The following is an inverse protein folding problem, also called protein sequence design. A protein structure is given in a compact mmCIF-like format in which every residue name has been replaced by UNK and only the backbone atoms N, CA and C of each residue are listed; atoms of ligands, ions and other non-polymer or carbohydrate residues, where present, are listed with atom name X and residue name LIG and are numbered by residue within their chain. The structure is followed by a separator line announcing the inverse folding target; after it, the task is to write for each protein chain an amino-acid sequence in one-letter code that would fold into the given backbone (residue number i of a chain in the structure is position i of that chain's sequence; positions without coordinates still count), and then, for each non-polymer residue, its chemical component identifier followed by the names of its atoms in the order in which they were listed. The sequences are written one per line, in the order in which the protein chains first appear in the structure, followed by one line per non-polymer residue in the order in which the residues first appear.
data_IF_089702401358
#
_entry.id   IF_089702401358
#
_cell.length_a   1.000
_cell.length_b   1.000
_cell.length_c   1.000
_cell.angle_alpha   90.00
_cell.angle_beta   90.00
_cell.angle_gamma   90.00
#
_symmetry.space_group_name_H-M   'P 1'
#
loop_
_entity.id
_entity.type
_entity.pdbx_description
1 polymer ?
#
# COMPACT_ATOMS: atom_id res chain seq x y z
N UNK A 1 -2.94 4.46 -22.82
CA UNK A 1 -2.91 5.82 -22.69
C UNK A 1 -1.78 5.88 -21.87
N UNK A 2 -2.14 5.94 -20.56
CA UNK A 2 -1.39 6.32 -19.37
C UNK A 2 -0.02 5.59 -19.44
N UNK A 3 0.36 4.83 -20.12
CA UNK A 3 1.88 3.71 -19.97
C UNK A 3 2.77 4.37 -21.12
N UNK A 4 2.16 5.35 -22.58
CA UNK A 4 2.96 5.53 -23.54
C UNK A 4 2.82 7.03 -22.67
N UNK A 5 1.80 7.76 -22.60
CA UNK A 5 2.19 8.93 -21.84
C UNK A 5 3.68 8.69 -20.80
N UNK A 6 3.64 7.93 -19.54
CA UNK A 6 4.95 7.62 -18.69
C UNK A 6 5.97 7.54 -19.48
N UNK A 7 5.91 6.66 -20.55
CA UNK A 7 7.15 6.27 -21.64
C UNK A 7 7.46 7.70 -21.68
N UNK A 8 6.91 8.57 -22.31
CA UNK A 8 7.79 9.79 -23.03
C UNK A 8 8.15 10.96 -22.20
N UNK A 9 6.85 10.97 -21.21
CA UNK A 9 7.50 11.92 -19.61
C UNK A 9 9.19 11.71 -19.62
N UNK A 10 9.10 10.07 -19.18
CA UNK A 10 10.60 9.27 -18.86
C UNK A 10 11.82 9.71 -20.04
N UNK A 11 11.48 9.55 -20.93
CA UNK A 11 12.31 10.33 -22.37
C UNK A 11 12.84 11.55 -22.11
N UNK A 12 11.38 12.65 -21.68
CA UNK A 12 11.88 13.77 -21.57
C UNK A 12 12.71 13.99 -20.67
N UNK A 13 12.71 13.59 -19.12
CA UNK A 13 13.26 13.72 -17.87
C UNK A 13 14.90 13.06 -18.15
N UNK A 14 14.47 11.96 -19.03
CA UNK A 14 16.31 11.60 -19.55
C UNK A 14 17.03 12.98 -20.63
N UNK A 15 16.32 13.20 -21.33
CA UNK A 15 16.55 14.10 -21.98
C UNK A 15 17.10 15.96 -21.08
N UNK A 16 16.75 15.66 -19.92
CA UNK A 16 16.72 17.10 -18.99
C UNK A 16 17.94 16.79 -18.19
N UNK A 17 18.50 14.99 -18.08
CA UNK A 17 19.56 14.77 -16.97
C UNK A 17 18.91 15.13 -15.48
N UNK A 18 17.77 14.87 -15.49
CA UNK A 18 16.83 14.58 -14.11
C UNK A 18 16.63 13.28 -13.54
N UNK A 19 17.64 12.90 -12.59
CA UNK A 19 17.61 11.48 -11.91
C UNK A 19 16.09 11.07 -11.80
N UNK A 20 15.45 11.45 -10.96
CA UNK A 20 13.94 11.20 -11.77
C UNK A 20 13.60 9.92 -12.77
N UNK A 21 13.90 9.82 -13.56
CA UNK A 21 13.53 9.54 -15.18
C UNK A 21 13.55 8.33 -14.63
N UNK A 22 14.63 7.48 -13.66
CA UNK A 22 14.37 6.27 -13.39
C UNK A 22 13.27 5.63 -12.25
N UNK A 23 13.22 6.05 -11.58
CA UNK A 23 11.61 5.99 -10.73
C UNK A 23 10.14 6.25 -11.95
N UNK A 24 10.09 7.28 -12.44
CA UNK A 24 8.95 7.02 -13.99
C UNK A 24 9.30 5.59 -14.53
N UNK A 25 10.56 5.40 -15.07
CA UNK A 25 10.63 4.29 -16.02
C UNK A 25 10.42 3.08 -15.01
N UNK A 26 10.76 2.87 -13.87
CA UNK A 26 9.88 1.27 -13.02
C UNK A 26 8.32 1.42 -13.07
N UNK A 27 7.89 2.50 -13.11
CA UNK A 27 6.55 2.40 -12.95
C UNK A 27 5.89 2.65 -14.38
N UNK A 28 6.54 2.92 -15.41
CA UNK A 28 6.02 2.09 -16.89
C UNK A 28 6.04 1.29 -16.81
N UNK A 29 7.30 0.64 -16.48
CA UNK A 29 7.89 -1.06 -16.87
C UNK A 29 6.20 -2.03 -16.02
N UNK A 30 6.29 -2.01 -14.65
CA UNK A 30 5.31 -2.74 -13.89
C UNK A 30 3.85 -2.31 -14.59
N UNK A 31 3.66 -0.57 -15.06
CA UNK A 31 2.54 -1.04 -15.77
C UNK A 31 2.23 -1.67 -17.16
N UNK A 32 2.86 -1.77 -17.76
CA UNK A 32 3.51 -2.60 -18.71
C UNK A 32 3.27 -3.87 -18.78
N UNK A 33 3.82 -4.51 -18.25
CA UNK A 33 3.71 -5.95 -17.12
C UNK A 33 1.97 -5.96 -17.10
N UNK A 34 1.25 -5.46 -16.42
CA UNK A 34 0.32 -5.20 -16.13
C UNK A 34 -0.68 -4.89 -17.70
N UNK A 35 -0.29 -4.09 -18.44
CA UNK A 35 -1.33 -4.31 -19.76
C UNK A 35 -0.78 -5.77 -20.13
N UNK A 36 0.31 -6.48 -20.42
CA UNK A 36 0.84 -7.62 -20.77
C UNK A 36 -0.16 -8.73 -20.42
N UNK A 37 -1.33 -8.52 -19.16
CA UNK A 37 -2.50 -9.17 -19.16
C UNK A 37 -3.76 -9.04 -20.14
N UNK A 38 -3.39 -7.75 -21.02
CA UNK A 38 -4.54 -7.75 -21.79
C UNK A 38 -4.11 -8.39 -23.15
N UNK A 39 -3.06 -9.03 -23.56
CA UNK A 39 -2.92 -9.72 -24.63
C UNK A 39 -3.61 -11.12 -23.93
N UNK A 40 -3.24 -11.65 -23.15
CA UNK A 40 -4.18 -12.89 -22.62
C UNK A 40 -5.77 -13.04 -23.03
N UNK A 41 -6.28 -12.24 -23.73
CA UNK A 41 -7.77 -12.34 -24.32
C UNK A 41 -7.30 -11.94 -25.10
N UNK A 42 -7.14 -12.83 -26.35
CA UNK A 42 -6.29 -13.41 -27.73
C UNK A 42 -7.25 -14.68 -27.63
N UNK A 43 -7.20 -15.66 -26.36
CA UNK A 43 -8.05 -16.79 -26.19
C UNK A 43 -9.62 -16.58 -25.77
N UNK A 44 -10.79 -17.12 -26.38
CA UNK A 44 -12.11 -16.73 -26.16
C UNK A 44 -12.45 -17.23 -25.02
N UNK A 45 -11.96 -18.59 -24.20
CA UNK A 45 -12.26 -18.76 -23.19
C UNK A 45 -11.06 -18.07 -21.61
N UNK A 46 -10.08 -17.35 -21.91
CA UNK A 46 -8.88 -16.76 -21.32
C UNK A 46 -10.01 -15.64 -21.31
N UNK A 47 -10.31 -14.70 -22.37
CA UNK A 47 -10.32 -13.25 -23.10
C UNK A 47 -11.71 -12.61 -21.60
N UNK A 48 -12.73 -14.01 -21.47
CA UNK A 48 -13.79 -13.46 -20.29
C UNK A 48 -13.62 -13.15 -19.01
N UNK A 49 -12.54 -14.32 -18.82
CA UNK A 49 -12.05 -14.12 -17.19
C UNK A 49 -11.20 -13.13 -16.89
N UNK A 50 -10.51 -12.61 -17.94
CA UNK A 50 -9.28 -11.66 -17.97
C UNK A 50 -10.43 -9.95 -17.35
N UNK A 51 -11.77 -9.95 -18.17
CA UNK A 51 -12.26 -8.75 -18.84
C UNK A 51 -13.10 -8.60 -16.98
N UNK A 52 -13.26 -9.49 -16.71
CA UNK A 52 -13.84 -10.37 -15.51
C UNK A 52 -13.06 -9.65 -14.25
N UNK A 53 -11.58 -9.77 -14.20
CA UNK A 53 -11.04 -9.58 -13.11
C UNK A 53 -10.53 -8.60 -13.24
N UNK A 54 -10.23 -7.89 -14.21
CA UNK A 54 -9.80 -6.36 -14.58
C UNK A 54 -10.53 -5.37 -13.80
N UNK A 55 -12.31 -5.66 -14.16
CA UNK A 55 -13.05 -4.97 -13.72
C UNK A 55 -13.36 -4.74 -12.14
N UNK A 56 -13.75 -6.16 -11.63
CA UNK A 56 -13.55 -6.42 -10.49
C UNK A 56 -12.08 -5.32 -9.24
N UNK A 57 -10.86 -5.70 -10.38
CA UNK A 57 -9.92 -5.28 -9.34
C UNK A 57 -9.88 -3.79 -9.58
N UNK A 58 -10.57 -2.84 -10.49
CA UNK A 58 -10.42 -1.70 -10.91
C UNK A 58 -11.22 -1.27 -9.96
N UNK A 59 -12.70 -1.54 -9.89
CA UNK A 59 -13.77 -1.03 -9.20
C UNK A 59 -13.89 -1.14 -7.48
N UNK A 60 -13.62 -2.40 -7.55
CA UNK A 60 -14.27 -2.99 -6.18
C UNK A 60 -12.74 -2.86 -5.42
N UNK A 61 -11.30 -2.66 -5.84
CA UNK A 61 -10.45 -3.17 -4.83
C UNK A 61 -10.02 -1.24 -4.88
N UNK A 62 -10.18 -0.46 -5.39
CA UNK A 62 -9.78 0.73 -5.75
C UNK A 62 -10.48 1.33 -4.19
N UNK A 63 -12.43 1.30 -4.23
CA UNK A 63 -12.78 1.51 -3.12
C UNK A 63 -12.28 1.14 -1.61
N UNK A 64 -12.12 -0.67 -2.02
CA UNK A 64 -11.55 -0.90 -0.59
C UNK A 64 -10.17 -0.41 0.11
N UNK A 65 -9.25 -0.15 -0.90
CA UNK A 65 -7.97 0.63 -0.79
C UNK A 65 -7.97 1.88 -0.25
N UNK A 66 -8.90 2.21 -0.41
CA UNK A 66 -9.18 4.21 0.02
C UNK A 66 -9.22 4.13 1.44
N UNK A 67 -10.76 3.19 1.67
CA UNK A 67 -10.51 3.12 2.99
C UNK A 67 -9.58 2.53 4.08
N UNK A 68 -9.06 1.48 3.51
CA UNK A 68 -7.78 1.16 4.13
C UNK A 68 -6.47 2.05 4.30
N UNK A 69 -6.24 2.82 3.25
CA UNK A 69 -5.18 3.77 3.22
C UNK A 69 -5.43 5.16 4.00
N UNK A 70 -7.40 5.67 4.24
CA UNK A 70 -7.69 6.44 5.00
C UNK A 70 -7.14 5.86 6.94
N UNK A 71 -7.25 4.83 7.18
CA UNK A 71 -7.02 3.80 8.27
C UNK A 71 -6.04 4.44 8.43
N UNK A 72 -5.25 3.76 7.56
CA UNK A 72 -3.57 3.59 7.79
C UNK A 72 -2.95 4.80 8.26
N UNK A 73 -3.31 5.88 7.67
CA UNK A 73 -2.77 7.31 7.58
C UNK A 73 -3.56 7.81 9.07
N UNK A 74 -4.54 7.28 9.64
CA UNK A 74 -5.44 7.86 10.76
C UNK A 74 -4.38 7.26 11.69
N UNK A 75 -4.59 5.84 11.74
CA UNK A 75 -3.80 4.79 13.21
C UNK A 75 -1.95 5.51 12.89
N UNK A 76 -1.43 5.75 11.83
CA UNK A 76 -0.14 6.10 11.54
C UNK A 76 0.29 7.20 12.47
N UNK A 77 -0.99 8.20 12.17
CA UNK A 77 -0.64 9.70 12.53
C UNK A 77 -1.05 9.31 14.68
N UNK A 78 -1.81 8.89 15.26
CA UNK A 78 -2.12 8.44 16.19
C UNK A 78 -1.05 7.66 16.89
N UNK A 79 -0.45 6.37 16.66
CA UNK A 79 0.59 6.20 16.99
C UNK A 79 2.15 6.77 16.89
N UNK A 80 2.13 7.73 15.70
CA UNK A 80 3.16 8.74 15.87
C UNK A 80 3.18 9.82 16.70
N UNK A 81 2.27 10.09 17.32
CA UNK A 81 1.77 10.78 18.57
C UNK A 81 2.51 10.19 19.88
N UNK A 82 2.27 8.87 19.73
CA UNK A 82 2.39 8.36 21.28
C UNK A 82 4.61 7.97 20.98
N UNK A 83 5.25 8.66 20.29
CA UNK A 83 6.50 8.19 19.74
C UNK A 83 7.30 9.75 20.72
N UNK A 84 8.14 9.38 21.41
CA UNK A 84 8.75 10.82 22.17
C UNK A 84 9.28 11.74 20.96
N UNK A 85 9.28 13.01 21.38
CA UNK A 85 10.10 14.10 20.46
C UNK A 85 11.38 13.41 20.05
N UNK A 86 12.22 14.11 19.32
CA UNK A 86 13.54 13.92 19.16
C UNK A 86 13.67 15.63 20.00
N UNK A 87 15.07 15.19 21.00
CA UNK A 87 15.93 16.09 21.41
C UNK A 87 16.59 17.23 20.05
N UNK A 88 16.20 18.82 20.31
CA UNK A 88 16.49 20.08 19.52
C UNK A 88 17.81 19.79 19.36
N UNK A 89 18.66 20.32 18.30
CA UNK A 89 19.67 20.12 17.92
C UNK A 89 20.54 21.16 19.11
N UNK A 90 19.80 22.14 19.69
CA UNK A 90 20.25 22.76 20.50
C UNK A 90 20.43 22.52 22.04
N UNK A 91 20.22 21.09 22.17
CA UNK A 91 20.06 20.40 23.63
C UNK A 91 21.54 19.86 23.22
N UNK A 92 22.14 19.70 21.80
CA UNK A 92 23.28 19.16 21.78
C UNK A 92 24.79 19.82 21.49
N UNK A 93 24.78 20.92 21.58
CA UNK A 93 25.55 22.07 21.20
C UNK A 93 26.91 21.88 22.55
N UNK A 94 26.68 21.90 23.39
CA UNK A 94 27.51 21.64 25.04
C UNK A 94 28.44 20.25 24.44
N UNK A 95 27.98 19.06 23.92
CA UNK A 95 28.62 17.91 24.22
C UNK A 95 29.46 17.37 22.83
N UNK A 96 30.48 17.74 22.15
CA UNK A 96 31.39 17.41 21.36
C UNK A 96 30.98 15.91 20.39
N UNK A 97 30.51 14.96 20.86
CA UNK A 97 29.92 13.72 20.56
C UNK A 97 28.53 13.26 20.91
N UNK A 98 27.63 14.14 20.30
CA UNK A 98 26.42 14.13 20.02
C UNK A 98 25.58 13.74 19.10
N UNK A 99 25.33 12.37 18.80
CA UNK A 99 24.52 11.80 17.93
C UNK A 99 23.23 12.21 18.36
N UNK A 100 22.17 12.76 16.99
CA UNK A 100 20.82 13.37 17.41
C UNK A 100 20.13 11.79 17.15
N UNK A 101 19.38 11.21 18.23
CA UNK A 101 18.59 9.84 18.24
C UNK A 101 17.92 10.87 16.57
N UNK A 102 17.99 9.43 15.99
CA UNK A 102 16.69 9.66 14.80
C UNK A 102 15.68 8.44 14.94
N UNK A 103 15.22 8.10 13.86
CA UNK A 103 13.55 7.10 13.78
C UNK A 103 14.84 5.82 13.65
N UNK A 104 14.90 4.88 14.49
CA UNK A 104 13.39 4.62 15.25
C UNK A 104 12.97 4.95 16.76
N UNK A 105 13.86 5.67 17.42
CA UNK A 105 14.59 6.24 18.44
C UNK A 105 13.45 7.15 19.05
N UNK A 106 13.35 8.32 18.10
CA UNK A 106 12.17 9.42 18.71
C UNK A 106 11.35 10.10 17.10
N UNK A 107 11.14 10.68 17.53
CA UNK A 107 9.68 11.24 16.29
C UNK A 107 10.35 12.35 15.89
N UNK A 108 10.61 13.20 14.45
CA UNK A 108 11.10 14.06 13.92
C UNK A 108 9.96 14.26 12.84
N UNK A 109 10.15 15.36 11.72
CA UNK A 109 9.07 15.98 11.06
C UNK A 109 8.87 14.93 9.86
N UNK A 110 10.26 13.80 9.54
CA UNK A 110 10.35 13.39 8.64
C UNK A 110 9.55 11.92 8.74
N UNK A 111 9.65 11.63 9.75
CA UNK A 111 9.28 10.13 10.52
C UNK A 111 8.11 9.50 10.51
N UNK A 112 6.82 10.82 9.70
CA UNK A 112 5.91 10.19 9.36
C UNK A 112 6.03 9.53 7.97
N UNK A 113 6.73 9.83 7.40
CA UNK A 113 6.64 8.57 6.43
C UNK A 113 7.12 7.24 6.21
N UNK A 114 8.30 7.06 7.01
CA UNK A 114 9.29 5.99 7.26
C UNK A 114 8.15 4.86 8.07
N UNK A 115 7.36 5.57 9.24
CA UNK A 115 6.47 5.20 10.20
C UNK A 115 5.52 4.44 9.33
N UNK A 116 5.00 5.35 7.70
CA UNK A 116 3.51 4.66 7.63
C UNK A 116 4.13 3.17 6.69
N UNK A 117 5.84 3.50 5.99
CA UNK A 117 6.26 1.82 5.74
C UNK A 117 6.51 0.92 5.83
N UNK A 118 6.43 1.03 7.76
CA UNK A 118 7.08 0.18 8.63
C UNK A 118 5.60 -0.29 8.76
N UNK A 119 4.92 0.22 9.43
CA UNK A 119 3.25 -0.30 9.56
C UNK A 119 2.84 -0.93 8.58
N UNK A 120 3.10 -0.25 7.16
CA UNK A 120 2.62 -1.00 6.36
C UNK A 120 3.28 -2.53 6.09
N UNK A 121 4.72 -2.92 6.09
CA UNK A 121 5.35 -3.87 6.32
C UNK A 121 5.34 -4.73 7.51
N UNK A 122 4.54 -3.97 8.44
CA UNK A 122 4.37 -5.18 9.57
C UNK A 122 3.07 -5.80 9.10
N UNK A 123 1.70 -5.13 8.45
CA UNK A 123 0.59 -5.72 7.71
C UNK A 123 1.33 -7.11 7.04
N UNK A 124 1.95 -6.71 6.12
CA UNK A 124 2.39 -8.04 5.39
C UNK A 124 2.99 -8.89 5.93
N UNK A 125 3.65 -8.73 7.42
CA UNK A 125 4.19 -9.54 8.26
C UNK A 125 5.69 -9.80 8.09
N UNK A 126 6.30 -8.46 7.71
CA UNK A 126 7.90 -8.22 7.40
C UNK A 126 7.96 -7.07 8.28
N UNK A 127 7.45 -6.53 9.20
CA UNK A 127 7.57 -5.17 9.85
C UNK A 127 8.52 -5.64 10.97
N UNK A 128 9.42 -4.57 11.43
CA UNK A 128 10.39 -5.06 12.43
C UNK A 128 9.56 -4.16 13.52
N UNK A 129 9.33 -4.46 15.03
CA UNK A 129 8.85 -3.97 16.18
C UNK A 129 9.95 -2.69 17.02
N UNK A 130 10.89 -2.65 16.62
CA UNK A 130 12.03 -1.50 17.27
C UNK A 130 11.35 -0.32 17.51
N UNK A 131 10.38 0.33 16.93
CA UNK A 131 9.26 1.04 16.90
C UNK A 131 8.39 1.54 18.46
N UNK A 132 8.21 0.02 19.01
CA UNK A 132 7.83 -0.50 20.17
C UNK A 132 8.71 0.13 21.40
N UNK A 133 9.82 0.22 21.71
CA UNK A 133 10.72 0.60 22.54
C UNK A 133 10.69 1.93 22.88
N UNK A 134 10.32 2.65 21.69
CA UNK A 134 10.75 4.30 21.66
C UNK A 134 9.06 5.21 22.16
N UNK A 135 8.47 4.28 22.29
CA UNK A 135 7.37 4.81 22.39
C UNK A 135 6.94 5.23 24.33
N UNK A 136 6.46 6.45 24.02
CA UNK A 136 6.25 7.10 25.91
C UNK A 136 5.26 6.55 26.60
N UNK A 137 4.68 5.47 25.98
CA UNK A 137 3.50 4.57 26.67
C UNK A 137 3.52 3.62 26.18
N UNK A 138 4.32 2.47 26.15
CA UNK A 138 4.29 1.06 25.41
C UNK A 138 2.77 0.61 25.63
N UNK A 139 2.11 0.14 26.56
CA UNK A 139 1.18 -0.27 26.88
C UNK A 139 -0.22 0.28 25.84
N UNK A 140 -0.11 1.40 26.03
CA UNK A 140 -1.01 2.08 25.13
C UNK A 140 -0.89 1.79 23.60
N UNK A 141 0.67 1.93 23.30
CA UNK A 141 0.81 1.76 22.14
C UNK A 141 0.86 0.19 21.58
N UNK A 142 0.71 -0.97 22.23
CA UNK A 142 0.44 -2.29 22.08
C UNK A 142 -0.77 -2.05 21.61
N UNK A 143 -1.56 -2.25 22.54
CA UNK A 143 -3.03 -2.02 22.36
C UNK A 143 -3.50 -1.26 21.29
N UNK A 144 -3.60 0.11 20.58
CA UNK A 144 -3.71 0.55 19.51
C UNK A 144 -3.40 -0.89 18.06
N UNK A 145 -1.15 -0.90 18.30
CA UNK A 145 -1.32 -1.69 17.39
C UNK A 145 -2.27 -3.13 17.27
N UNK A 146 -2.16 -3.67 17.98
CA UNK A 146 -2.69 -5.21 18.06
C UNK A 146 -4.01 -4.95 17.59
N UNK A 147 -5.47 -3.44 17.65
CA UNK A 147 -6.65 -3.51 17.49
C UNK A 147 -6.27 -2.87 15.81
N UNK A 148 -5.32 -2.21 15.75
CA UNK A 148 -5.52 -1.70 14.26
C UNK A 148 -4.81 -3.35 13.36
N UNK A 149 -4.34 -4.11 13.64
CA UNK A 149 -3.56 -5.61 12.66
C UNK A 149 -5.15 -6.49 12.54
N UNK A 150 -6.00 -6.16 13.76
CA UNK A 150 -7.11 -6.68 13.70
C UNK A 150 -8.02 -6.66 13.00
N UNK A 151 -8.02 -4.96 13.13
CA UNK A 151 -9.18 -4.20 11.99
C UNK A 151 -8.64 -4.02 10.47
N UNK A 152 -7.52 -3.86 10.27
CA UNK A 152 -6.93 -3.99 9.10
C UNK A 152 -7.54 -5.61 8.40
N UNK A 153 -6.90 -6.62 9.35
CA UNK A 153 -7.06 -8.10 8.55
C UNK A 153 -8.49 -8.79 8.42
N UNK A 154 -9.33 -7.71 9.22
CA UNK A 154 -10.80 -7.80 8.88
C UNK A 154 -11.59 -7.20 7.71
N UNK A 155 -10.80 -6.35 7.27
CA UNK A 155 -10.98 -5.19 6.67
C UNK A 155 -10.62 -5.74 4.72
N UNK A 156 -9.07 -6.64 5.08
CA UNK A 156 -8.69 -7.07 3.85
C UNK A 156 -9.86 -8.84 3.42
N UNK A 157 -10.18 -9.25 4.74
CA UNK A 157 -11.01 -10.20 4.55
C UNK A 157 -12.60 -10.00 3.94
N UNK A 158 -12.91 -8.88 4.21
CA UNK A 158 -14.02 -8.61 3.80
C UNK A 158 -14.44 -8.25 2.21
N UNK A 159 -13.12 -7.88 2.05
CA UNK A 159 -12.35 -7.24 0.65
C UNK A 159 -12.46 -8.50 -0.31
N UNK A 160 -11.78 -9.53 0.20
CA UNK A 160 -11.69 -11.03 -0.29
C UNK A 160 -12.98 -11.50 -0.30
N UNK A 161 -14.05 -11.68 0.32
CA UNK A 161 -15.23 -12.31 0.46
C UNK A 161 -15.94 -11.44 -0.33
N UNK A 162 -16.40 -10.36 -0.18
CA UNK A 162 -16.68 -9.43 -1.49
C UNK A 162 -16.32 -9.70 -2.87
N UNK A 163 -14.99 -9.77 -3.57
CA UNK A 163 -14.16 -10.27 -4.73
C UNK A 163 -14.85 -11.43 -4.90
N UNK A 164 -15.02 -12.67 -4.25
CA UNK A 164 -15.22 -14.24 -4.05
C UNK A 164 -16.89 -14.04 -4.32
N UNK A 165 -18.04 -12.99 -3.40
CA UNK A 165 -19.18 -13.34 -3.67
C UNK A 165 -19.81 -12.85 -4.97
N UNK A 166 -19.26 -11.93 -5.84
CA UNK A 166 -19.65 -11.21 -7.04
C UNK A 166 -18.45 -12.36 -7.96
N UNK A 167 -17.84 -13.10 -7.61
CA UNK A 167 -17.39 -14.26 -8.69
C UNK A 167 -18.09 -15.08 -8.60
N UNK A 168 -18.49 -15.27 -7.45
CA UNK A 168 -19.36 -16.67 -7.78
C UNK A 168 -21.07 -16.33 -8.17
N UNK A 169 -21.17 -15.35 -8.01
CA UNK A 169 -22.52 -14.99 -7.94
C UNK A 169 -23.30 -15.01 -9.96
N UNK A 170 -21.36 -14.33 -10.70
CA UNK A 170 -21.69 -14.00 -12.00
C UNK A 170 -21.58 -15.72 -12.47
N UNK A 171 -20.99 -16.58 -12.26
CA UNK A 171 -20.84 -17.79 -12.35
C UNK A 171 -22.04 -18.55 -11.77
N UNK A 172 -22.53 -18.16 -11.01
CA UNK A 172 -23.81 -19.03 -10.92
C UNK A 172 -25.07 -18.19 -11.85
N UNK A 173 -25.16 -17.21 -12.84
CA UNK A 173 -25.89 -16.76 -13.81
C UNK A 173 -24.83 -17.62 -15.31
N UNK A 174 -24.19 -17.55 -15.45
CA UNK A 174 -23.82 -18.20 -16.33
C UNK A 174 -24.13 -20.06 -16.26
N UNK A 175 -23.84 -20.36 -15.50
CA UNK A 175 -24.27 -21.53 -14.92
C UNK A 175 -25.60 -22.44 -15.12
N UNK A 176 -26.55 -20.92 -14.57
CA UNK A 176 -28.23 -21.09 -14.90
C UNK A 176 -28.29 -21.14 -16.38
N UNK A 177 -27.70 -20.39 -17.15
CA UNK A 177 -27.72 -19.94 -18.68
C UNK A 177 -27.46 -21.33 -19.53
N UNK A 178 -26.41 -21.67 -18.56
CA UNK A 178 -25.80 -23.80 -19.63
C UNK A 178 -26.97 -24.50 -19.07
N UNK A 179 -27.32 -24.28 -18.20
CA UNK A 179 -28.20 -25.48 -17.87
C UNK A 179 -30.16 -25.20 -18.08
N UNK A 180 -30.02 -24.14 -18.68
CA UNK A 180 -31.40 -24.17 -19.55
C UNK A 180 -31.31 -24.39 -21.42
N UNK A 181 -30.07 -24.54 -21.31
CA UNK A 181 -29.84 -25.14 -22.71
C UNK A 181 -29.55 -26.98 -23.10
N UNK A 182 -29.54 -27.38 -22.21
CA UNK A 182 -29.74 -28.81 -22.38
C UNK A 182 -30.42 -29.20 -21.36
#
# INVERSE_FOLDING_TARGET
FIYSVLVIVTAGLYLGGIEAYLAVMVFALVLGWMNALYFTRGLKLTGTYSIMIQKILFKDLFRFLLVYLLFMIGYASALVSLLNPCPSSESCSEKSNCTVPTYPSCRDSQTFSTFLLDLFKLTIGMGDLEMLESAKYPGVFIILLVTYIILTFVLLLNMLIALMGETVGQVSKESKHIWKLQ
#
